data_IF_271888839096
#
_entry.id   IF_271888839096
#
_cell.length_a   1.000
_cell.length_b   1.000
_cell.length_c   1.000
_cell.angle_alpha   90.00
_cell.angle_beta   90.00
_cell.angle_gamma   90.00
#
_symmetry.space_group_name_H-M   'P 1'
#
loop_
_entity.id
_entity.type
_entity.pdbx_description
1 polymer ?
#
# COMPACT_ATOMS: atom_id res chain seq x y z
N UNK A 1 17.24 -22.26 -14.90
CA UNK A 1 16.02 -21.93 -13.82
C UNK A 1 14.57 -22.59 -14.48
N UNK A 2 13.99 -23.52 -13.63
CA UNK A 2 12.95 -24.08 -13.60
C UNK A 2 11.72 -23.59 -12.75
N UNK A 3 10.58 -23.19 -13.48
CA UNK A 3 9.70 -22.81 -12.51
C UNK A 3 8.49 -23.63 -12.48
N UNK A 4 8.39 -23.46 -11.25
CA UNK A 4 6.95 -24.67 -10.57
C UNK A 4 6.10 -24.17 -11.44
N UNK A 5 5.31 -25.31 -11.92
CA UNK A 5 3.62 -24.88 -12.39
C UNK A 5 2.50 -24.80 -11.95
N UNK A 6 2.75 -25.62 -10.80
CA UNK A 6 1.58 -25.96 -9.77
C UNK A 6 1.65 -24.82 -8.33
N UNK A 7 1.67 -23.65 -8.33
CA UNK A 7 1.78 -22.57 -7.62
C UNK A 7 0.67 -22.31 -7.32
N UNK A 8 0.45 -21.87 -6.17
CA UNK A 8 -0.70 -20.90 -5.60
C UNK A 8 -1.05 -19.68 -5.74
N UNK A 9 0.16 -18.93 -5.83
CA UNK A 9 0.19 -18.15 -6.21
C UNK A 9 1.85 -17.26 -7.31
N UNK A 10 1.54 -16.33 -8.46
CA UNK A 10 2.88 -16.67 -9.07
C UNK A 10 3.61 -15.55 -8.55
N UNK A 11 3.16 -14.81 -7.83
CA UNK A 11 4.14 -13.88 -7.33
C UNK A 11 3.74 -13.30 -5.86
N UNK A 12 4.50 -13.53 -4.94
CA UNK A 12 4.53 -12.68 -3.71
C UNK A 12 5.53 -11.44 -3.44
N UNK A 13 5.20 -10.70 -2.62
CA UNK A 13 6.25 -9.68 -1.88
C UNK A 13 5.89 -9.33 -0.53
N UNK A 14 7.00 -9.86 0.26
CA UNK A 14 6.93 -9.33 2.07
C UNK A 14 7.01 -7.99 1.81
N UNK A 15 6.65 -6.91 2.27
CA UNK A 15 7.04 -5.54 2.30
C UNK A 15 5.81 -5.08 3.40
N UNK A 16 6.02 -3.83 3.80
CA UNK A 16 5.02 -2.80 4.98
C UNK A 16 4.38 -1.99 4.00
N UNK A 17 3.19 -1.67 4.51
CA UNK A 17 2.23 -1.11 3.84
C UNK A 17 2.03 0.18 4.59
N UNK A 18 1.84 1.27 3.83
CA UNK A 18 1.59 2.91 4.59
C UNK A 18 0.29 3.25 3.18
N UNK A 19 0.36 4.74 4.10
CA UNK A 19 -0.75 5.64 3.21
C UNK A 19 0.55 6.79 2.64
N UNK A 20 -0.24 7.18 1.67
CA UNK A 20 0.58 8.00 0.78
C UNK A 20 -0.57 9.14 0.64
N UNK A 21 -0.80 10.12 0.99
CA UNK A 21 -1.78 11.68 0.85
C UNK A 21 -1.47 12.53 -0.08
N UNK A 22 -2.07 12.83 -1.18
CA UNK A 22 -1.19 14.09 -2.39
C UNK A 22 -2.56 14.94 -2.29
N UNK A 23 -2.06 15.86 -2.60
CA UNK A 23 -2.76 17.42 -2.73
C UNK A 23 -4.05 17.08 -4.21
N UNK A 24 -5.37 17.45 -3.72
CA UNK A 24 -5.91 17.05 -5.21
C UNK A 24 -5.65 18.36 -6.22
N UNK A 25 -5.59 18.09 -7.23
CA UNK A 25 -6.07 18.94 -8.76
C UNK A 25 -4.33 19.35 -8.26
N UNK A 26 -3.23 18.48 -8.01
CA UNK A 26 -1.56 19.22 -8.14
C UNK A 26 -1.68 20.08 -7.50
N UNK A 27 -2.21 20.82 -6.52
CA UNK A 27 -1.88 22.20 -5.62
C UNK A 27 -0.85 21.51 -4.79
N UNK A 28 -0.16 22.71 -4.62
CA UNK A 28 1.58 22.72 -3.46
C UNK A 28 0.52 22.06 -2.07
N UNK A 29 1.37 21.44 -1.68
CA UNK A 29 1.04 21.05 0.09
C UNK A 29 0.78 21.86 0.72
N UNK A 30 1.63 23.05 0.85
CA UNK A 30 1.19 24.34 1.70
C UNK A 30 -0.10 25.02 1.35
N UNK A 31 -0.68 24.99 0.45
CA UNK A 31 -2.00 25.56 0.22
C UNK A 31 -3.43 24.57 0.28
N UNK A 32 -3.05 23.61 -0.26
CA UNK A 32 -4.20 22.68 -0.33
C UNK A 32 -4.86 22.07 0.78
N UNK A 33 -5.91 22.35 1.28
CA UNK A 33 -7.05 21.15 2.15
C UNK A 33 -7.38 19.71 2.05
N UNK A 34 -7.94 19.58 0.64
CA UNK A 34 -7.80 18.24 0.48
C UNK A 34 -6.92 17.43 -0.55
N UNK A 35 -7.14 16.23 0.00
CA UNK A 35 -6.03 15.19 -0.50
C UNK A 35 -6.87 14.37 -0.93
N UNK A 36 -6.07 13.27 -1.57
CA UNK A 36 -6.57 12.22 -2.23
C UNK A 36 -5.70 10.82 -1.22
N UNK A 37 -6.23 9.85 -0.82
CA UNK A 37 -5.57 8.71 0.28
C UNK A 37 -5.44 7.14 -0.60
N UNK A 38 -3.89 6.86 -0.52
CA UNK A 38 -3.85 5.63 -1.24
C UNK A 38 -3.19 5.15 -0.08
N UNK A 39 -3.14 3.46 -0.69
CA UNK A 39 -2.68 2.65 -0.33
C UNK A 39 -1.70 2.39 -1.07
N UNK A 40 0.19 2.44 -0.30
CA UNK A 40 1.31 2.21 -1.22
C UNK A 40 2.27 1.70 -0.88
N UNK A 41 3.17 0.95 -1.30
CA UNK A 41 4.26 0.14 -1.30
C UNK A 41 5.09 0.28 -2.17
N UNK A 42 5.84 -0.14 -2.65
CA UNK A 42 7.12 -0.19 -4.16
C UNK A 42 6.57 -1.68 -4.32
N UNK A 43 6.49 -2.57 -3.45
CA UNK A 43 6.61 -3.98 -4.27
C UNK A 43 5.00 -3.87 -4.91
N UNK A 44 3.93 -3.44 -3.75
CA UNK A 44 2.15 -3.36 -4.07
C UNK A 44 2.17 -2.78 -5.67
N UNK A 45 2.97 -1.99 -6.12
CA UNK A 45 2.78 -1.52 -7.10
C UNK A 45 3.00 -2.57 -8.58
N UNK A 46 4.35 -3.18 -8.14
CA UNK A 46 4.86 -4.15 -8.90
C UNK A 46 3.52 -5.16 -8.91
N UNK A 47 2.72 -5.87 -7.82
CA UNK A 47 2.26 -6.84 -7.34
C UNK A 47 0.95 -6.53 -8.76
N UNK A 48 0.50 -4.64 -8.45
CA UNK A 48 -0.55 -4.50 -8.76
C UNK A 48 -0.79 -4.55 -10.34
N UNK A 49 0.60 -4.42 -11.44
CA UNK A 49 0.84 -4.72 -12.53
C UNK A 49 0.36 -6.04 -12.73
N UNK A 50 0.79 -6.81 -11.48
CA UNK A 50 1.24 -8.71 -12.53
C UNK A 50 -0.14 -9.31 -12.07
N UNK A 51 -1.08 -8.58 -11.01
CA UNK A 51 -2.40 -8.45 -11.14
C UNK A 51 -3.51 -8.32 -12.35
N UNK A 52 -3.18 -7.32 -12.84
CA UNK A 52 -4.12 -6.69 -13.93
C UNK A 52 -4.03 -7.44 -15.25
N UNK A 53 -2.26 -8.22 -14.89
CA UNK A 53 -1.93 -9.33 -16.28
C UNK A 53 -2.85 -10.68 -16.44
N UNK A 54 -3.55 -10.92 -14.83
CA UNK A 54 -4.09 -11.95 -14.76
C UNK A 54 -3.45 -12.99 -14.03
N UNK A 55 -2.37 -12.48 -13.47
CA UNK A 55 -1.27 -13.52 -12.45
C UNK A 55 -2.07 -13.23 -11.15
N UNK A 56 -1.66 -14.13 -10.04
CA UNK A 56 -2.04 -14.26 -8.71
C UNK A 56 -1.13 -13.87 -8.11
N UNK A 57 -1.32 -12.46 -7.45
CA UNK A 57 -0.23 -12.10 -6.37
C UNK A 57 -0.49 -11.75 -4.76
N UNK A 58 -0.08 -12.36 -4.28
CA UNK A 58 -0.01 -12.37 -2.63
C UNK A 58 0.63 -11.19 -1.97
N UNK A 59 0.29 -10.60 -0.87
CA UNK A 59 1.41 -9.49 -0.06
C UNK A 59 0.95 -10.58 1.37
N UNK A 60 2.52 -10.23 1.74
CA UNK A 60 2.43 -10.35 3.25
C UNK A 60 3.11 -9.45 4.12
N UNK A 61 2.30 -8.93 4.96
CA UNK A 61 2.70 -7.90 5.90
C UNK A 61 2.23 -7.97 7.33
N UNK A 62 2.06 -6.99 8.08
CA UNK A 62 1.76 -6.78 9.30
C UNK A 62 1.01 -5.87 9.17
N UNK A 63 -0.48 -5.63 9.91
CA UNK A 63 -1.46 -4.77 10.20
C UNK A 63 -1.30 -4.30 11.68
N UNK A 64 -2.06 -3.47 11.87
CA UNK A 64 -2.09 -2.58 13.30
C UNK A 64 -3.31 -3.18 13.59
N UNK A 65 -3.39 -4.09 14.93
CA UNK A 65 -5.32 -4.59 14.96
C UNK A 65 -5.79 -3.54 15.36
N UNK A 66 -7.11 -3.78 14.79
CA UNK A 66 -8.64 -3.10 14.88
C UNK A 66 -7.44 -1.43 14.16
N UNK A 67 -6.80 -1.43 13.53
CA UNK A 67 -6.62 -0.14 12.84
C UNK A 67 -7.81 0.36 11.95
N UNK A 68 -7.98 1.67 11.72
CA UNK A 68 -9.20 1.87 10.27
C UNK A 68 -8.09 1.69 9.01
N UNK A 69 -6.41 2.61 9.38
CA UNK A 69 -5.89 2.43 8.44
C UNK A 69 -5.44 0.95 7.73
N UNK A 70 -5.56 0.19 9.08
CA UNK A 70 -5.29 -1.06 8.35
C UNK A 70 -6.62 -1.54 7.55
N UNK A 71 -7.67 -1.43 7.59
CA UNK A 71 -8.74 -1.86 7.00
C UNK A 71 -8.93 -0.90 5.60
N UNK A 72 -8.34 0.54 5.62
CA UNK A 72 -8.63 0.82 4.41
C UNK A 72 -7.66 0.31 3.34
N UNK A 73 -6.24 -0.19 3.65
CA UNK A 73 -5.18 -0.98 2.93
C UNK A 73 -5.87 -2.20 2.58
N UNK A 74 -6.36 -3.13 3.67
CA UNK A 74 -7.34 -4.19 2.91
C UNK A 74 -8.32 -4.18 2.14
N UNK A 75 -9.06 -3.17 1.94
CA UNK A 75 -9.93 -2.73 0.74
C UNK A 75 -9.50 -2.18 -0.01
N UNK A 76 -8.14 -1.82 0.02
CA UNK A 76 -7.43 -1.06 -1.41
C UNK A 76 -6.61 -2.28 -2.16
N UNK A 77 -6.26 -3.54 -1.41
CA UNK A 77 -5.88 -4.78 -1.93
C UNK A 77 -7.09 -5.69 -2.56
N UNK A 78 -8.03 -5.49 -1.86
CA UNK A 78 -9.18 -6.15 -2.49
C UNK A 78 -9.59 -5.69 -4.23
N UNK A 79 -9.44 -4.33 -3.75
CA UNK A 79 -9.87 -3.79 -5.32
C UNK A 79 -8.66 -3.97 -6.37
N UNK A 80 -8.18 -4.12 -6.21
CA UNK A 80 -6.70 -4.54 -6.92
C UNK A 80 -6.84 -6.23 -7.70
N UNK A 81 -6.83 -6.88 -6.91
CA UNK A 81 -7.75 -8.33 -6.69
C UNK A 81 -5.72 -8.84 -6.40
N UNK A 82 -5.57 -8.09 -4.67
CA UNK A 82 -4.06 -8.81 -4.54
C UNK A 82 -4.48 -9.61 -3.29
N UNK A 83 -4.12 -10.73 -3.20
CA UNK A 83 -4.40 -11.29 -1.82
C UNK A 83 -3.38 -10.91 -0.61
N UNK A 84 -4.03 -11.01 0.43
CA UNK A 84 -2.85 -10.37 1.74
C UNK A 84 -2.85 -11.60 2.81
N UNK A 85 -1.75 -11.65 3.22
CA UNK A 85 -1.78 -12.23 4.87
C UNK A 85 -0.86 -11.87 5.51
N UNK A 86 -1.13 -11.28 6.69
CA UNK A 86 -0.64 -10.73 7.78
C UNK A 86 -0.65 -10.85 8.87
N UNK A 87 0.27 -10.97 9.96
CA UNK A 87 -0.33 -10.80 11.71
C UNK A 87 -0.84 -9.63 12.14
N UNK A 88 -1.68 -9.63 12.42
CA UNK A 88 -2.56 -8.08 13.45
C UNK A 88 -1.40 -7.99 14.40
N UNK A 89 -0.94 -6.83 15.05
CA UNK A 89 -0.24 -6.47 15.96
C UNK A 89 -0.85 -5.56 16.86
N UNK A 90 -0.94 -5.58 18.14
CA UNK A 90 -1.47 -4.60 18.77
C UNK A 90 -0.68 -3.48 18.45
N UNK A 91 -1.41 -1.91 18.91
CA UNK A 91 -0.10 -0.85 18.38
C UNK A 91 0.38 -1.01 19.50
N UNK A 92 0.54 -0.92 20.77
CA UNK A 92 1.77 -0.87 21.67
C UNK A 92 1.59 0.27 22.32
N UNK A 93 1.16 1.70 22.03
CA UNK A 93 0.97 2.77 23.03
C UNK A 93 1.94 3.68 22.18
N UNK A 94 2.39 4.64 22.70
CA UNK A 94 3.11 5.82 21.92
C UNK A 94 4.31 5.61 21.17
N UNK A 95 5.29 4.35 21.57
CA UNK A 95 6.33 4.01 20.47
C UNK A 95 5.84 2.72 20.13
N UNK A 96 4.70 2.17 20.14
CA UNK A 96 4.22 0.92 19.27
C UNK A 96 4.09 1.02 17.42
N UNK A 97 3.89 0.12 16.77
CA UNK A 97 3.52 -0.34 15.44
C UNK A 97 3.00 0.86 14.84
N UNK A 98 3.21 1.70 13.90
CA UNK A 98 2.46 2.14 12.92
C UNK A 98 2.39 1.98 11.60
N UNK A 99 1.44 1.96 10.95
CA UNK A 99 2.16 1.87 9.16
C UNK A 99 2.40 3.55 9.03
N UNK A 100 3.06 3.09 7.54
CA UNK A 100 4.13 4.60 7.46
C UNK A 100 3.09 5.50 6.76
N UNK A 101 3.31 6.68 6.84
CA UNK A 101 2.09 7.55 6.33
C UNK A 101 2.80 8.95 6.17
N UNK A 102 3.19 9.16 4.70
CA UNK A 102 3.87 9.84 3.56
C UNK A 102 2.98 10.96 2.75
N UNK A 103 3.61 12.20 2.89
CA UNK A 103 2.95 12.53 1.90
C UNK A 103 3.54 13.40 0.77
N UNK A 104 2.82 13.33 -0.70
CA UNK A 104 3.84 13.31 -1.44
C UNK A 104 3.05 14.65 -2.20
N UNK A 105 4.68 15.38 -2.94
CA UNK A 105 3.88 16.51 -3.40
C UNK A 105 4.23 16.08 -4.80
N UNK A 106 3.60 16.79 -5.51
CA UNK A 106 2.74 16.34 -7.00
C UNK A 106 4.34 17.57 -8.34
N UNK A 107 4.51 17.74 -7.48
CA UNK A 107 6.19 19.04 -8.04
C UNK A 107 5.92 19.92 -8.86
N UNK A 108 4.37 19.68 -8.57
CA UNK A 108 3.52 21.37 -9.39
C UNK A 108 4.04 22.75 -9.08
N UNK A 109 5.24 23.22 -9.72
CA UNK A 109 4.90 24.65 -9.19
C UNK A 109 6.59 24.45 -8.95
N UNK A 110 7.51 23.22 -8.75
CA UNK A 110 8.75 23.81 -8.23
C UNK A 110 9.05 23.77 -9.32
N UNK A 111 10.80 24.11 -9.59
CA UNK A 111 11.39 24.90 -10.90
C UNK A 111 12.48 23.79 -10.44
N UNK A 112 12.27 23.15 -11.07
CA UNK A 112 13.21 22.18 -11.28
C UNK A 112 14.60 22.76 -12.42
#
# INVERSE_FOLDING_TARGET
>A
MILKKDCKYDIMAVTSMGIRITPVNRQPVNVSNLYEMHATSAETNVLNISSALGLKAKVLTKFVKDSPIALYIKGELRKRNIEFEGIDIEQGGPWGYRHQFNIADSGFGLDD
#
